data_IF_318918781989
#
_entry.id   IF_318918781989
#
_cell.length_a   1.000
_cell.length_b   1.000
_cell.length_c   1.000
_cell.angle_alpha   90.00
_cell.angle_beta   90.00
_cell.angle_gamma   90.00
#
_symmetry.space_group_name_H-M   'P 1'
#
loop_
_entity.id
_entity.type
_entity.pdbx_description
1 polymer ?
#
# COMPACT_ATOMS: atom_id res chain seq x y z
N UNK A 1 18.62 5.89 22.14
CA UNK A 1 18.04 5.90 20.84
C UNK A 1 17.23 7.08 20.95
N UNK A 2 17.46 8.55 19.17
CA UNK A 2 16.70 8.95 19.10
C UNK A 2 15.51 8.91 18.37
N UNK A 3 14.19 9.08 19.46
CA UNK A 3 13.25 9.08 18.09
C UNK A 3 12.79 10.44 17.61
N UNK A 4 12.98 10.72 16.54
CA UNK A 4 12.67 12.02 15.95
C UNK A 4 11.35 12.15 15.70
N UNK A 5 10.87 12.95 16.16
CA UNK A 5 9.44 13.31 15.89
C UNK A 5 8.80 13.28 14.46
N UNK A 6 7.64 12.69 14.31
CA UNK A 6 6.90 12.32 13.25
C UNK A 6 6.92 13.92 12.25
N UNK A 7 6.30 14.75 12.62
CA UNK A 7 6.27 16.21 12.35
C UNK A 7 8.02 16.77 11.58
N UNK A 8 9.20 16.27 12.34
CA UNK A 8 10.59 16.70 11.51
C UNK A 8 11.03 15.52 10.41
N UNK A 9 10.14 13.96 10.29
CA UNK A 9 10.22 13.33 9.58
C UNK A 9 9.38 14.03 8.19
N UNK A 10 8.59 14.19 8.39
CA UNK A 10 7.16 14.99 7.46
C UNK A 10 8.04 16.16 6.72
N UNK A 11 8.74 16.77 7.57
CA UNK A 11 9.52 18.22 6.90
C UNK A 11 11.00 17.63 6.05
N UNK A 12 11.74 16.54 5.98
CA UNK A 12 12.52 16.55 5.92
C UNK A 12 12.12 15.56 4.31
N UNK A 13 10.91 14.82 4.42
CA UNK A 13 10.35 14.02 3.09
C UNK A 13 9.35 15.12 2.33
N UNK A 14 9.59 16.37 2.53
CA UNK A 14 8.81 17.47 1.67
C UNK A 14 9.36 17.63 0.55
N UNK A 15 10.65 17.57 0.08
CA UNK A 15 10.62 18.28 -1.10
C UNK A 15 10.54 16.90 -2.23
N UNK A 16 10.63 15.23 -1.22
CA UNK A 16 10.78 14.20 -2.19
C UNK A 16 8.52 14.50 -3.00
N UNK A 17 7.35 14.42 -1.65
CA UNK A 17 7.10 14.93 -1.90
C UNK A 17 5.71 15.79 -3.09
N UNK A 18 6.83 16.98 -3.21
CA UNK A 18 7.03 18.34 -4.11
C UNK A 18 7.60 17.20 -5.64
N UNK A 19 8.19 16.46 -5.84
CA UNK A 19 8.92 16.08 -6.70
C UNK A 19 7.89 15.29 -7.20
N UNK A 20 7.08 14.16 -6.30
CA UNK A 20 6.34 12.98 -6.56
C UNK A 20 4.86 13.84 -7.06
N UNK A 21 4.84 14.91 -7.12
CA UNK A 21 3.74 15.98 -6.96
C UNK A 21 3.76 16.37 -8.47
N UNK A 22 5.11 16.38 -8.76
CA UNK A 22 5.21 17.34 -10.38
C UNK A 22 5.26 15.73 -11.43
N UNK A 23 6.08 15.34 -10.84
CA UNK A 23 5.67 13.72 -11.67
C UNK A 23 4.35 12.99 -12.05
N UNK A 24 3.85 13.28 -11.16
CA UNK A 24 2.40 12.57 -11.17
C UNK A 24 1.58 13.34 -12.23
N UNK A 25 2.08 15.19 -12.08
CA UNK A 25 1.30 15.81 -12.40
C UNK A 25 1.35 15.20 -14.62
N UNK A 26 2.08 14.48 -15.00
CA UNK A 26 2.45 14.25 -15.92
C UNK A 26 1.91 12.70 -16.27
N UNK A 27 1.18 12.11 -15.59
CA UNK A 27 0.55 10.60 -15.36
C UNK A 27 -0.63 11.10 -15.67
N UNK A 28 -1.08 10.23 -16.76
CA UNK A 28 -2.42 10.11 -16.89
C UNK A 28 -3.01 8.23 -15.66
N UNK A 29 -4.24 8.58 -15.29
CA UNK A 29 -4.39 7.64 -13.56
C UNK A 29 -5.82 7.65 -14.37
N UNK A 30 -5.53 6.10 -14.33
CA UNK A 30 -7.19 5.57 -14.69
C UNK A 30 -7.91 4.44 -13.58
N UNK A 31 -9.09 4.67 -13.77
CA UNK A 31 -9.85 4.30 -12.52
C UNK A 31 -9.63 2.70 -12.20
N UNK A 32 -9.09 2.55 -10.99
CA UNK A 32 -8.40 1.31 -11.24
C UNK A 32 -9.69 0.09 -11.15
N UNK A 33 -9.40 -1.21 -11.32
CA UNK A 33 -10.55 -2.33 -11.48
C UNK A 33 -11.28 -2.99 -9.76
N UNK A 34 -10.32 -2.19 -8.83
CA UNK A 34 -10.65 -2.44 -7.85
C UNK A 34 -9.96 -1.52 -6.64
N UNK A 35 -10.62 -1.27 -5.47
CA UNK A 35 -10.30 -0.09 -4.81
C UNK A 35 -8.76 -0.44 -4.78
N UNK A 36 -8.27 0.40 -4.34
CA UNK A 36 -7.15 0.86 -3.41
C UNK A 36 -7.13 1.60 -2.17
N UNK A 37 -6.23 0.80 -1.27
CA UNK A 37 -6.22 1.43 0.20
C UNK A 37 -4.59 1.96 -0.03
N UNK A 38 -5.18 3.60 0.05
CA UNK A 38 -4.04 4.36 0.56
C UNK A 38 -3.19 4.05 2.11
N UNK A 39 -1.73 4.32 2.29
CA UNK A 39 -1.35 4.16 3.35
C UNK A 39 -2.04 5.26 4.28
N UNK A 40 -2.43 6.59 3.74
CA UNK A 40 -2.52 7.54 4.62
C UNK A 40 -4.01 7.73 5.19
N UNK A 41 -4.75 7.18 4.47
CA UNK A 41 -6.56 7.06 4.64
C UNK A 41 -6.88 5.69 5.44
N UNK A 42 -5.86 4.16 4.94
CA UNK A 42 -6.54 3.37 5.35
C UNK A 42 -7.84 3.01 4.59
N UNK A 43 -8.60 3.22 3.92
CA UNK A 43 -9.74 3.54 2.97
C UNK A 43 -10.05 3.31 1.38
N UNK A 44 -10.97 2.53 1.00
CA UNK A 44 -10.71 1.67 -0.10
C UNK A 44 -10.99 2.95 -1.20
N UNK A 45 -10.52 3.83 -1.86
CA UNK A 45 -10.28 4.40 -3.12
C UNK A 45 -10.66 4.30 -4.63
N UNK A 46 -11.13 4.56 -5.34
CA UNK A 46 -11.04 4.21 -6.91
C UNK A 46 -11.41 5.54 -7.63
N UNK A 47 -11.46 6.78 -7.35
CA UNK A 47 -11.02 8.21 -7.66
C UNK A 47 -9.57 8.20 -8.17
N UNK A 48 -9.29 8.35 -9.72
CA UNK A 48 -8.06 8.45 -10.49
C UNK A 48 -7.57 9.67 -9.49
N UNK A 49 -8.08 11.06 -10.03
CA UNK A 49 -7.63 12.31 -9.18
C UNK A 49 -7.57 11.93 -7.26
N UNK A 50 -7.86 11.76 -6.87
CA UNK A 50 -7.71 10.95 -5.27
C UNK A 50 -6.59 10.77 -5.17
N UNK A 51 -6.57 9.41 -6.05
CA UNK A 51 -5.59 8.65 -5.72
C UNK A 51 -4.31 8.96 -5.90
N UNK A 52 -4.30 9.87 -7.20
CA UNK A 52 -2.95 11.08 -7.45
C UNK A 52 -2.51 11.85 -5.87
N UNK A 53 -3.63 12.39 -5.25
CA UNK A 53 -3.37 12.94 -4.08
C UNK A 53 -2.70 12.28 -3.34
N UNK A 54 -3.75 11.20 -3.01
CA UNK A 54 -3.18 10.23 -1.45
C UNK A 54 -1.79 9.64 -2.01
N UNK A 55 -1.35 9.32 -3.20
CA UNK A 55 0.21 8.99 -3.42
C UNK A 55 1.26 9.99 -3.16
N UNK A 56 0.90 11.54 -3.31
CA UNK A 56 1.62 12.52 -2.88
C UNK A 56 1.65 13.01 -1.20
N UNK A 57 0.26 12.81 -0.80
CA UNK A 57 0.53 12.79 0.50
C UNK A 57 0.82 11.71 1.77
N UNK A 58 1.22 10.37 1.09
CA UNK A 58 1.59 9.08 1.77
C UNK A 58 3.08 9.35 1.66
N UNK A 59 3.71 10.60 0.80
CA UNK A 59 5.20 10.56 1.30
C UNK A 59 5.79 11.46 2.75
N UNK A 60 4.62 12.15 2.83
CA UNK A 60 5.10 12.75 4.72
C UNK A 60 4.24 12.11 5.75
N UNK A 61 2.98 11.72 5.07
CA UNK A 61 1.71 11.26 6.27
C UNK A 61 2.63 9.72 6.90
N UNK A 62 1.02 9.72 7.84
CA UNK A 62 1.58 8.44 8.57
C UNK A 62 1.11 7.49 7.35
N UNK A 63 2.13 6.34 7.86
CA UNK A 63 1.34 4.73 7.20
C UNK A 63 0.26 3.93 8.55
N UNK A 64 -0.02 3.94 8.11
CA UNK A 64 -2.17 3.48 8.74
C UNK A 64 -1.95 1.61 8.26
N UNK A 65 -1.10 0.92 8.48
CA UNK A 65 -0.96 -0.66 7.64
C UNK A 65 -2.10 -1.41 8.88
N UNK A 66 -1.78 -1.15 10.17
CA UNK A 66 -2.61 -1.89 10.74
C UNK A 66 -3.99 -1.90 10.33
N UNK A 67 -4.67 -1.18 10.01
CA UNK A 67 -5.84 -0.04 9.73
C UNK A 67 -6.06 -0.42 8.56
N UNK A 68 -5.36 -0.48 7.33
CA UNK A 68 -5.16 -0.54 6.10
C UNK A 68 -5.47 -2.62 6.11
N UNK A 69 -4.90 -3.27 6.58
CA UNK A 69 -4.58 -4.89 6.80
C UNK A 69 -6.46 -5.29 7.20
N UNK A 70 -6.58 -4.86 8.63
CA UNK A 70 -8.25 -4.94 9.14
C UNK A 70 -8.96 -4.54 7.83
N UNK A 71 -9.06 -3.25 7.30
CA UNK A 71 -10.26 -2.67 6.82
C UNK A 71 -10.33 -3.37 4.96
N UNK A 72 -9.28 -3.95 4.65
CA UNK A 72 -9.06 -4.70 3.53
C UNK A 72 -9.81 -6.27 3.88
N UNK A 73 -9.69 -6.58 5.13
CA UNK A 73 -9.98 -7.93 5.31
C UNK A 73 -11.74 -7.73 5.52
N UNK A 74 -11.91 -6.92 6.22
CA UNK A 74 -13.67 -6.86 6.41
C UNK A 74 -14.22 -6.07 5.24
N UNK A 75 -13.95 -5.84 4.22
CA UNK A 75 -13.99 -5.49 2.63
C UNK A 75 -14.19 -7.20 1.81
N UNK A 76 -13.78 -8.11 3.00
CA UNK A 76 -13.82 -9.53 1.98
C UNK A 76 -12.04 -9.97 1.50
N UNK A 77 -11.36 -9.30 1.69
CA UNK A 77 -9.86 -9.78 1.37
C UNK A 77 -8.91 -10.50 2.49
N UNK A 78 -9.69 -11.73 1.89
CA UNK A 78 -9.11 -12.95 3.10
C UNK A 78 -7.67 -13.34 2.39
N UNK A 79 -7.21 -13.61 1.39
CA UNK A 79 -5.96 -13.99 0.82
C UNK A 79 -5.49 -12.39 0.02
N UNK A 80 -3.67 -12.40 0.80
CA UNK A 80 -3.17 -11.20 0.55
C UNK A 80 -1.99 -11.97 -0.23
N UNK A 81 -1.45 -11.36 -1.08
CA UNK A 81 0.18 -11.59 -2.15
C UNK A 81 0.81 -10.53 -2.20
N UNK A 82 1.93 -11.03 -1.51
CA UNK A 82 2.85 -9.61 -1.34
C UNK A 82 3.98 -9.57 -2.23
N UNK A 83 4.20 -8.65 -3.32
CA UNK A 83 4.87 -8.74 -4.17
C UNK A 83 6.08 -7.75 -4.15
N UNK A 84 7.30 -8.62 -4.19
CA UNK A 84 8.52 -7.97 -4.24
C UNK A 84 9.68 -8.44 -3.10
N UNK A 85 8.71 -9.27 -2.11
CA UNK A 85 9.10 -9.38 -0.96
C UNK A 85 8.77 -10.32 0.16
N UNK A 86 8.83 -10.42 1.28
CA UNK A 86 8.74 -11.36 2.62
C UNK A 86 8.79 -11.15 3.84
N UNK A 87 8.64 -9.25 3.75
CA UNK A 87 8.48 -8.89 5.14
C UNK A 87 6.86 -8.61 6.20
N UNK A 88 6.13 -8.11 4.86
CA UNK A 88 4.76 -7.67 5.45
C UNK A 88 3.96 -9.12 5.43
N UNK A 89 3.84 -9.93 4.84
CA UNK A 89 3.35 -11.35 4.80
C UNK A 89 3.39 -11.50 6.33
N UNK A 90 4.45 -11.86 7.05
CA UNK A 90 4.19 -11.72 8.32
C UNK A 90 3.42 -11.16 9.68
N UNK A 91 3.51 -9.50 9.06
CA UNK A 91 2.53 -8.92 9.65
C UNK A 91 1.52 -8.83 9.39
N UNK A 92 0.80 -9.47 8.04
CA UNK A 92 -0.26 -9.43 7.98
C UNK A 92 -0.81 -10.34 8.85
N UNK A 93 -0.62 -11.38 8.79
CA UNK A 93 -0.50 -12.82 9.80
C UNK A 93 -0.88 -12.39 10.96
N UNK A 94 -0.18 -11.26 11.51
CA UNK A 94 -0.08 -10.75 13.49
C UNK A 94 -1.49 -10.07 13.28
N UNK A 95 -1.82 -9.09 12.24
CA UNK A 95 -3.09 -8.30 12.47
C UNK A 95 -4.59 -9.16 12.44
N UNK A 96 -4.23 -10.41 11.05
CA UNK A 96 -5.59 -10.80 11.38
C UNK A 96 -4.87 -12.58 10.91
N UNK A 97 -4.94 -13.43 11.92
CA UNK A 97 -4.36 -14.88 12.10
C UNK A 97 -5.07 -15.48 11.04
N UNK A 98 -6.34 -15.38 10.14
CA UNK A 98 -6.88 -16.60 9.63
C UNK A 98 -6.56 -16.05 8.20
N UNK A 99 -5.99 -14.71 7.65
CA UNK A 99 -5.56 -14.34 6.29
C UNK A 99 -4.64 -15.22 6.01
N UNK A 100 -4.92 -15.72 4.57
CA UNK A 100 -3.76 -16.65 3.80
C UNK A 100 -3.26 -15.21 3.09
N UNK A 101 -1.56 -15.82 3.27
CA UNK A 101 -0.52 -15.36 2.69
C UNK A 101 0.30 -15.67 1.90
N UNK A 102 0.35 -15.24 0.78
CA UNK A 102 1.54 -15.70 -0.22
C UNK A 102 2.06 -14.68 -0.79
N UNK A 103 3.98 -15.17 -0.90
CA UNK A 103 4.89 -13.93 -1.35
C UNK A 103 5.05 -14.43 -2.70
N UNK A 104 5.45 -13.14 -3.48
CA UNK A 104 5.71 -13.57 -4.66
C UNK A 104 6.98 -12.63 -4.92
N UNK A 105 8.53 -13.55 -5.04
CA UNK A 105 9.45 -12.54 -5.33
C UNK A 105 10.33 -13.17 -6.83
N UNK A 106 10.16 -13.90 -7.15
CA UNK A 106 11.26 -15.01 -8.57
C UNK A 106 9.73 -14.94 -9.09
N UNK A 107 10.46 -15.02 -10.67
CA UNK A 107 9.54 -15.58 -12.16
C UNK A 107 8.76 -16.37 -11.56
N UNK A 108 9.22 -17.90 -10.62
CA UNK A 108 8.69 -19.22 -10.57
C UNK A 108 7.71 -19.12 -9.70
N UNK A 109 7.63 -17.96 -8.64
CA UNK A 109 6.74 -17.86 -7.80
C UNK A 109 5.70 -16.87 -8.56
N UNK A 110 6.01 -15.84 -9.20
CA UNK A 110 4.77 -15.56 -10.41
C UNK A 110 4.21 -16.93 -11.24
N UNK A 111 4.85 -17.58 -11.82
CA UNK A 111 3.98 -18.73 -12.51
C UNK A 111 3.42 -19.40 -11.68
N UNK A 112 3.65 -19.93 -10.22
CA UNK A 112 2.81 -20.86 -9.31
C UNK A 112 1.68 -20.04 -8.82
N UNK A 113 1.41 -18.56 -8.52
CA UNK A 113 0.43 -18.08 -8.25
C UNK A 113 -0.09 -17.71 -9.17
N UNK A 114 -0.14 -17.51 -10.23
CA UNK A 114 -0.93 -17.19 -11.50
C UNK A 114 -1.58 -18.42 -11.85
N UNK A 115 -1.14 -19.66 -12.03
CA UNK A 115 -1.82 -21.11 -11.91
C UNK A 115 -2.94 -21.21 -10.70
N UNK A 116 -2.66 -20.55 -9.59
CA UNK A 116 -3.26 -20.72 -8.27
C UNK A 116 -5.02 -19.72 -9.03
N UNK A 117 -4.97 -18.11 -9.18
CA UNK A 117 -5.82 -17.63 -9.67
C UNK A 117 -6.45 -17.85 -10.61
N UNK A 118 -5.47 -18.56 -11.77
CA UNK A 118 -6.34 -18.84 -12.97
C UNK A 118 -7.85 -20.22 -12.59
#
# INVERSE_FOLDING_TARGET
MAILPINALASLMQPAAEAMSDALSYVVLERPVVPLFANVTAQPESDPDTIRNQLVEQVTGMVRWRESVLNMFDAGGHEFVEIGGKVLGSMVKRIVPDAQVTSVVTIEDVEASAKEIA
#
